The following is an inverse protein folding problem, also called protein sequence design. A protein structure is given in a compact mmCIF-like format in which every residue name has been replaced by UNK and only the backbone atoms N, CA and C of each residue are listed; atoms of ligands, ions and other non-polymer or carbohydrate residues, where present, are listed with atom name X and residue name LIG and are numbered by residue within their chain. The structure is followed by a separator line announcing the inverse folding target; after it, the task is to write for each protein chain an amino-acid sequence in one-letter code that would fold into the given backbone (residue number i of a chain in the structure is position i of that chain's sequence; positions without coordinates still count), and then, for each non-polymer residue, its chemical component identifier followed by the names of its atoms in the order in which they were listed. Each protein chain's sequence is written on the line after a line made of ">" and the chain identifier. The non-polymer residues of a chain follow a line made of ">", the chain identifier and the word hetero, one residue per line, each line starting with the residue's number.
data_IF_104353460399
#
_entry.id   IF_104353460399
#
_cell.length_a   1.000
_cell.length_b   1.000
_cell.length_c   1.000
_cell.angle_alpha   90.00
_cell.angle_beta   90.00
_cell.angle_gamma   90.00
#
_symmetry.space_group_name_H-M   'P 1'
#
loop_
_entity.id
_entity.type
_entity.pdbx_description
1 polymer ?
#
# COMPACT_ATOMS: atom_id res chain seq x y z
N UNK A 1 -32.32 -9.13 -2.49
CA UNK A 1 -32.54 -9.43 -1.09
C UNK A 1 -30.69 -9.58 -0.82
N UNK A 2 -29.64 -8.44 -0.37
CA UNK A 2 -28.37 -8.29 0.06
C UNK A 2 -28.02 -9.36 0.85
N UNK A 3 -27.56 -9.94 0.23
CA UNK A 3 -26.83 -11.19 1.64
C UNK A 3 -25.36 -10.20 1.89
N UNK A 4 -25.75 -10.11 3.69
CA UNK A 4 -25.05 -9.31 4.32
C UNK A 4 -24.11 -10.17 4.75
N UNK A 5 -22.70 -10.20 4.17
CA UNK A 5 -21.83 -11.19 4.56
C UNK A 5 -20.76 -10.39 6.08
N UNK A 6 -21.11 -11.17 7.01
CA UNK A 6 -20.19 -10.22 7.73
C UNK A 6 -18.75 -10.89 7.78
N UNK A 7 -17.38 -10.54 7.89
CA UNK A 7 -16.03 -10.81 7.60
C UNK A 7 -15.38 -10.08 8.65
N UNK A 8 -14.17 -11.00 9.64
CA UNK A 8 -13.63 -10.21 10.54
C UNK A 8 -12.84 -9.29 10.12
N UNK A 9 -12.15 -8.22 10.17
CA UNK A 9 -11.49 -7.35 9.35
C UNK A 9 -10.04 -7.75 9.53
N UNK A 10 -9.56 -8.34 10.51
CA UNK A 10 -8.46 -9.06 10.67
C UNK A 10 -8.10 -10.35 10.05
N UNK A 11 -8.64 -10.19 9.14
CA UNK A 11 -8.27 -11.56 8.14
C UNK A 11 -8.13 -10.94 6.70
N UNK A 12 -8.77 -9.72 6.84
CA UNK A 12 -7.99 -8.93 5.39
C UNK A 12 -6.64 -8.39 5.66
N UNK A 13 -6.19 -8.00 7.22
CA UNK A 13 -5.26 -7.09 7.39
C UNK A 13 -3.84 -7.67 6.22
N UNK A 14 -3.49 -8.52 5.81
CA UNK A 14 -2.48 -8.99 4.89
C UNK A 14 -2.63 -8.36 3.89
N UNK A 15 -3.48 -7.68 3.38
CA UNK A 15 -3.68 -7.03 2.03
C UNK A 15 -3.98 -5.76 1.94
N UNK A 16 -4.25 -5.32 3.38
CA UNK A 16 -4.29 -3.61 3.38
C UNK A 16 -3.54 -3.11 4.67
N UNK A 17 -2.18 -3.73 4.75
CA UNK A 17 -1.58 -2.96 5.85
C UNK A 17 -0.14 -2.56 4.48
N UNK A 18 0.41 -1.94 5.18
CA UNK A 18 2.05 -1.60 5.03
C UNK A 18 2.78 -2.35 5.31
N UNK A 19 3.77 -2.91 4.97
CA UNK A 19 4.87 -3.40 5.20
C UNK A 19 5.87 -3.03 5.89
N UNK A 20 5.92 -1.64 5.77
CA UNK A 20 7.23 -0.44 6.44
C UNK A 20 6.17 -0.25 7.63
N UNK A 21 5.62 0.35 7.80
CA UNK A 21 4.78 0.64 9.25
C UNK A 21 4.19 0.10 10.29
N UNK A 22 3.83 -1.22 9.23
CA UNK A 22 2.48 -1.92 9.93
C UNK A 22 1.05 -1.58 10.18
N UNK A 23 1.12 -0.34 9.55
CA UNK A 23 -0.08 0.11 9.84
C UNK A 23 -1.04 -0.25 8.67
N UNK A 24 -2.02 0.39 8.31
CA UNK A 24 -2.96 0.32 7.01
C UNK A 24 -2.47 1.24 6.14
N UNK A 25 -2.96 1.10 4.91
CA UNK A 25 -2.18 1.46 3.70
C UNK A 25 -2.94 3.28 3.50
N UNK A 26 -1.70 4.22 3.40
CA UNK A 26 -2.45 5.67 3.51
C UNK A 26 -1.44 6.31 2.30
N UNK A 27 -2.26 6.49 1.45
CA UNK A 27 -2.05 7.17 0.45
C UNK A 27 -1.27 6.01 -0.15
N UNK A 28 -2.09 5.26 -0.27
CA UNK A 28 -1.39 3.42 -0.97
C UNK A 28 -0.84 3.61 -2.58
N UNK A 29 0.53 3.49 -2.04
CA UNK A 29 1.31 4.24 -3.57
C UNK A 29 2.22 2.46 -3.86
N UNK A 30 1.92 2.13 -4.82
CA UNK A 30 2.32 0.65 -5.85
C UNK A 30 3.72 0.94 -6.46
N UNK A 31 4.57 -0.25 -6.89
CA UNK A 31 5.38 0.04 -7.06
C UNK A 31 5.20 -0.75 -8.56
N UNK A 32 5.39 -0.16 -9.80
CA UNK A 32 4.80 -0.74 -11.23
C UNK A 32 5.26 -1.87 -11.48
N UNK A 33 6.79 -2.36 -11.32
CA UNK A 33 7.08 -3.51 -11.89
C UNK A 33 6.96 -5.02 -11.00
N UNK A 34 6.49 -4.63 -9.59
CA UNK A 34 6.66 -5.42 -9.08
C UNK A 34 4.51 -5.71 -8.06
N UNK A 35 4.29 -4.92 -7.98
CA UNK A 35 2.88 -4.58 -7.88
C UNK A 35 2.77 -4.78 -6.45
N UNK A 36 3.78 -4.29 -5.30
CA UNK A 36 3.71 -4.17 -4.40
C UNK A 36 3.51 -2.88 -3.99
N UNK A 37 2.27 -2.63 -2.61
CA UNK A 37 1.87 -1.40 -2.38
C UNK A 37 2.54 -0.76 -0.75
N UNK A 38 2.63 0.18 -0.71
CA UNK A 38 2.80 0.65 0.66
C UNK A 38 2.40 1.94 1.00
N UNK A 39 2.69 2.68 1.95
CA UNK A 39 2.01 4.26 2.19
C UNK A 39 3.42 4.90 1.71
N UNK A 40 2.36 6.13 0.76
CA UNK A 40 3.60 7.02 -0.09
C UNK A 40 4.62 7.63 1.07
N UNK A 41 4.14 8.15 1.82
CA UNK A 41 5.35 8.65 2.62
C UNK A 41 6.13 7.48 3.42
N UNK A 42 6.02 6.56 3.21
CA UNK A 42 7.01 5.56 3.63
C UNK A 42 7.68 4.47 2.55
N UNK A 43 7.33 4.54 1.50
CA UNK A 43 7.75 4.21 -0.29
C UNK A 43 8.72 5.38 -0.33
N UNK A 44 8.35 6.72 -0.59
CA UNK A 44 9.47 7.63 -0.62
C UNK A 44 10.38 7.85 -0.12
N UNK A 45 10.19 8.22 1.74
CA UNK A 45 11.21 7.89 2.78
C UNK A 45 12.64 6.57 2.08
N UNK A 46 12.06 5.46 1.91
CA UNK A 46 12.57 4.19 1.72
C UNK A 46 13.63 5.01 0.32
N UNK A 47 12.90 4.89 -0.54
CA UNK A 47 13.59 5.52 -2.03
C UNK A 47 14.52 6.64 -1.57
N UNK A 48 14.76 7.66 -0.86
CA UNK A 48 15.97 7.98 -0.67
C UNK A 48 16.84 7.55 0.07
N UNK A 49 17.11 6.59 0.28
CA UNK A 49 18.72 5.61 0.17
C UNK A 49 18.36 4.70 -0.22
N UNK A 50 17.58 4.22 -0.96
CA UNK A 50 17.31 2.86 -1.02
C UNK A 50 16.37 2.35 -2.76
N UNK A 51 16.84 1.97 -3.50
CA UNK A 51 16.53 1.66 -5.15
C UNK A 51 15.74 0.27 -5.10
N UNK A 52 15.38 -0.55 -4.35
CA UNK A 52 14.48 -1.32 -4.20
C UNK A 52 13.65 -1.72 -3.52
N UNK A 53 12.48 -2.81 -4.14
CA UNK A 53 11.51 -3.17 -3.53
C UNK A 53 11.14 -3.27 -2.19
N UNK A 54 10.71 -3.12 -0.80
CA UNK A 54 11.01 -3.28 0.44
C UNK A 54 10.61 -4.76 0.68
N UNK A 55 9.59 -5.27 -0.33
CA UNK A 55 9.43 -6.58 0.37
C UNK A 55 9.82 -7.76 -0.60
N UNK A 56 10.05 -7.43 -1.97
CA UNK A 56 10.95 -8.90 -3.00
C UNK A 56 11.76 -8.21 -3.21
N UNK A 57 12.57 -7.08 -2.47
CA UNK A 57 13.94 -6.88 -3.09
C UNK A 57 14.52 -6.19 -4.39
N UNK A 58 13.36 -6.57 -5.60
CA UNK A 58 14.16 -5.81 -6.66
C UNK A 58 14.65 -4.57 -7.12
N UNK A 59 15.00 -4.67 -7.91
CA UNK A 59 15.90 -3.01 -8.47
C UNK A 59 14.87 -2.85 -8.61
N UNK A 60 14.08 -1.32 -8.33
CA UNK A 60 12.71 -0.68 -9.16
C UNK A 60 12.94 -0.01 -9.61
N UNK A 61 14.35 0.72 -10.04
CA UNK A 61 14.86 1.12 -11.35
C UNK A 61 16.71 2.02 -10.58
N UNK A 62 17.64 2.19 -11.87
CA UNK A 62 19.12 2.11 -11.28
C UNK A 62 19.21 3.73 -10.59
N UNK A 63 18.31 4.59 -10.94
CA UNK A 63 18.64 5.93 -10.59
C UNK A 63 17.29 6.93 -10.39
N UNK A 64 16.11 6.74 -10.39
CA UNK A 64 14.67 7.29 -10.45
C UNK A 64 14.16 6.49 -10.31
N UNK A 65 14.03 5.40 -8.98
CA UNK A 65 13.21 5.02 -8.68
C UNK A 65 11.59 5.56 -8.21
N UNK A 66 11.51 6.51 -8.04
CA UNK A 66 10.33 8.00 -7.51
C UNK A 66 9.93 7.87 -8.98
N UNK A 67 9.83 7.46 -10.34
CA UNK A 67 9.21 7.25 -11.33
C UNK A 67 8.53 6.37 -11.74
N UNK A 68 8.69 5.31 -10.89
CA UNK A 68 8.43 3.86 -11.19
C UNK A 68 7.61 3.28 -10.28
N UNK A 69 6.59 4.51 -9.21
CA UNK A 69 5.90 4.06 -8.24
C UNK A 69 4.73 4.83 -8.83
N UNK A 70 3.23 4.41 -8.24
CA UNK A 70 1.85 5.24 -8.42
C UNK A 70 1.03 5.26 -7.52
N UNK A 71 0.51 6.25 -7.77
CA UNK A 71 -0.62 6.14 -6.53
C UNK A 71 -1.93 5.02 -6.97
N UNK A 72 -2.13 3.86 -6.25
CA UNK A 72 -2.91 3.31 -6.14
C UNK A 72 -4.14 3.75 -5.67
N UNK A 73 -5.05 4.49 -6.67
CA UNK A 73 -6.42 4.70 -6.02
C UNK A 73 -7.46 4.09 -5.59
N UNK A 74 -7.44 2.50 -6.37
CA UNK A 74 -8.20 1.77 -6.32
C UNK A 74 -7.80 0.84 -4.95
N UNK A 75 -6.88 0.48 -4.48
CA UNK A 75 -6.32 -0.13 -3.32
C UNK A 75 -6.68 1.16 -1.86
N UNK A 76 -6.13 2.30 -2.31
CA UNK A 76 -6.97 3.12 -1.17
C UNK A 76 -8.45 3.07 -1.06
N UNK A 77 -9.26 3.20 -2.23
CA UNK A 77 -10.45 3.19 -1.59
C UNK A 77 -11.18 1.75 -1.18
N UNK A 78 -10.53 0.71 -1.31
CA UNK A 78 -10.79 -0.40 -0.79
C UNK A 78 -10.51 -0.20 0.75
N UNK A 79 -9.40 0.26 1.12
CA UNK A 79 -8.62 -0.12 2.50
C UNK A 79 -10.09 1.32 2.98
N UNK A 80 -9.87 1.50 2.57
CA UNK A 80 -11.08 3.36 3.15
C UNK A 80 -12.58 2.14 2.92
N UNK A 81 -12.77 1.61 2.29
CA UNK A 81 -14.33 1.45 2.08
C UNK A 81 -14.46 -0.29 2.93
N UNK A 82 -13.35 -0.29 3.94
CA UNK A 82 -12.88 -1.64 4.83
C UNK A 82 -12.81 -1.29 6.19
N UNK A 83 -12.24 -0.32 6.33
CA UNK A 83 -11.61 -0.44 7.48
C UNK A 83 -12.78 1.22 7.76
N UNK A 84 -13.72 1.29 9.10
CA UNK A 84 -14.25 1.64 9.41
C UNK A 84 -13.73 2.90 9.93
N UNK A 85 -14.26 4.67 10.03
CA UNK A 85 -13.77 5.55 10.18
C UNK A 85 -12.06 5.87 9.99
N UNK A 86 -11.47 4.94 9.18
CA UNK A 86 -9.86 5.45 8.70
C UNK A 86 -9.78 6.96 7.99
N UNK A 87 -10.74 6.83 7.27
CA UNK A 87 -10.46 8.17 6.37
C UNK A 87 -11.17 9.13 6.93
N UNK A 88 -11.91 9.76 7.88
CA UNK A 88 -12.55 10.76 9.11
C UNK A 88 -11.26 11.07 9.62
N UNK A 89 -10.13 10.72 9.53
CA UNK A 89 -8.88 11.17 10.52
C UNK A 89 -8.19 12.17 9.97
#
# INVERSE_FOLDING_TARGET
>A
MIMERKIKLKTLNNHITCKICRGYLIDATTVTECLHTFCKSCLVKHLEENNTCPTCNIVIHQSHPLQYISFDRTMQDIVYKLVPDLQKS
#
